data_IF_617691593527
#
_entry.id   IF_617691593527
#
_cell.length_a   1.000
_cell.length_b   1.000
_cell.length_c   1.000
_cell.angle_alpha   90.00
_cell.angle_beta   90.00
_cell.angle_gamma   90.00
#
_symmetry.space_group_name_H-M   'P 1'
#
loop_
_entity.id
_entity.type
_entity.pdbx_description
1 polymer ?
#
# COMPACT_ATOMS: atom_id res chain seq x y z
N UNK A 1 -2.13 1.86 1.67
CA UNK A 1 -1.94 3.39 2.37
C UNK A 1 -2.01 3.04 4.03
N UNK A 2 -3.13 2.29 4.29
CA UNK A 2 -2.87 2.09 5.88
C UNK A 2 -1.38 1.12 6.11
N UNK A 3 -0.29 0.73 5.08
CA UNK A 3 0.74 0.52 5.71
C UNK A 3 1.98 1.55 5.66
N UNK A 4 1.56 2.64 4.84
CA UNK A 4 2.47 3.61 4.73
C UNK A 4 2.68 4.14 5.98
N UNK A 5 1.40 5.21 7.14
CA UNK A 5 1.67 5.94 7.84
C UNK A 5 0.41 6.22 8.30
N UNK A 6 -0.15 6.94 9.76
CA UNK A 6 -1.14 7.08 10.07
C UNK A 6 -1.85 8.24 9.35
N UNK A 7 -1.10 9.26 8.76
CA UNK A 7 -1.60 10.32 8.05
C UNK A 7 -1.81 9.86 6.54
N UNK A 8 -1.27 9.40 5.67
CA UNK A 8 -1.73 8.82 4.93
C UNK A 8 -2.63 8.55 4.04
N UNK A 9 -3.63 7.81 4.96
CA UNK A 9 -4.72 7.59 4.04
C UNK A 9 -5.89 8.57 3.90
N UNK A 10 -5.48 9.57 4.98
CA UNK A 10 -6.75 10.66 5.22
C UNK A 10 -5.97 11.97 4.17
N UNK A 11 -4.60 11.66 4.25
CA UNK A 11 -4.13 12.72 3.14
C UNK A 11 -4.51 12.59 1.74
N UNK A 12 -4.66 11.13 1.56
CA UNK A 12 -5.13 10.62 -0.19
C UNK A 12 -6.83 10.95 -0.62
N UNK A 13 -7.33 10.59 1.35
CA UNK A 13 -8.57 10.58 0.62
C UNK A 13 -9.04 12.16 0.67
N UNK A 14 -8.59 13.08 0.81
CA UNK A 14 -8.46 14.27 1.02
C UNK A 14 -8.78 15.15 -0.43
N UNK A 15 -7.95 14.52 -0.81
CA UNK A 15 -7.74 15.43 -2.67
C UNK A 15 -9.20 15.00 -3.25
N UNK A 16 -9.54 13.55 -3.54
CA UNK A 16 -10.58 13.28 -4.17
C UNK A 16 -12.28 13.68 -3.64
N UNK A 17 -11.91 14.19 -2.13
CA UNK A 17 -12.81 14.47 -1.82
C UNK A 17 -12.93 15.43 -2.00
N UNK A 18 -12.06 17.02 -2.09
CA UNK A 18 -11.73 18.03 -2.31
C UNK A 18 -12.30 18.51 -3.91
N UNK A 19 -12.16 17.32 -4.39
CA UNK A 19 -12.21 17.52 -6.57
C UNK A 19 -13.69 17.11 -6.42
N UNK A 20 -14.54 15.87 -5.52
CA UNK A 20 -15.81 16.33 -5.53
C UNK A 20 -16.61 16.97 -5.04
N UNK A 21 -16.51 17.97 -4.48
CA UNK A 21 -17.09 18.93 -3.23
C UNK A 21 -16.82 20.02 -4.72
N UNK A 22 -15.86 19.95 -5.50
CA UNK A 22 -16.31 20.93 -7.00
C UNK A 22 -16.62 20.20 -8.37
N UNK A 23 -17.28 20.11 -8.12
CA UNK A 23 -18.18 18.98 -9.26
C UNK A 23 -17.03 18.51 -10.03
N UNK A 24 -16.10 17.63 -9.59
CA UNK A 24 -14.99 17.23 -10.40
C UNK A 24 -14.66 18.08 -11.66
N UNK A 25 -14.56 19.36 -11.04
CA UNK A 25 -13.60 20.17 -11.88
C UNK A 25 -12.69 20.79 -10.73
N UNK A 26 -11.37 21.30 -11.02
CA UNK A 26 -10.46 21.81 -10.42
C UNK A 26 -10.61 23.44 -10.57
N UNK A 27 -11.01 23.93 -11.64
CA UNK A 27 -11.45 25.42 -12.17
C UNK A 27 -12.09 25.98 -10.74
N UNK A 28 -13.54 25.23 -10.89
CA UNK A 28 -14.66 25.25 -10.15
C UNK A 28 -13.74 25.73 -7.88
N UNK A 29 -13.05 24.60 -7.91
CA UNK A 29 -12.49 25.09 -6.48
C UNK A 29 -11.39 26.41 -6.88
N UNK A 30 -10.87 26.81 -7.57
CA UNK A 30 -9.90 28.08 -7.55
C UNK A 30 -11.29 29.09 -7.59
N UNK A 31 -12.67 29.15 -8.24
CA UNK A 31 -13.39 30.36 -8.35
C UNK A 31 -13.82 30.09 -6.83
N UNK A 32 -14.00 29.25 -6.39
CA UNK A 32 -14.64 28.88 -4.40
C UNK A 32 -14.19 29.36 -3.57
N UNK A 33 -12.83 29.22 -3.69
CA UNK A 33 -12.00 29.51 -2.69
C UNK A 33 -10.60 30.73 -2.72
N UNK A 34 -10.68 31.18 -3.64
CA UNK A 34 -9.80 32.43 -4.79
C UNK A 34 -8.37 31.81 -3.98
N UNK A 35 -7.84 30.56 -4.46
CA UNK A 35 -6.97 29.75 -4.15
C UNK A 35 -6.12 30.43 -5.40
N UNK A 36 -5.06 30.17 -6.19
CA UNK A 36 -4.05 30.26 -6.89
C UNK A 36 -4.10 28.84 -7.68
N UNK A 37 -4.19 28.74 -9.14
CA UNK A 37 -4.19 27.45 -9.41
C UNK A 37 -3.06 26.24 -9.09
N UNK A 38 -1.86 26.76 -8.88
CA UNK A 38 -0.67 26.01 -8.10
C UNK A 38 -1.44 25.43 -7.20
N UNK A 39 -2.42 25.69 -6.56
CA UNK A 39 -2.47 24.91 -5.06
C UNK A 39 -2.95 23.40 -5.70
N UNK A 40 -3.53 23.15 -6.49
CA UNK A 40 -4.27 21.91 -6.85
C UNK A 40 -2.52 21.07 -6.79
N UNK A 41 -1.43 21.89 -7.77
CA UNK A 41 -0.49 20.90 -7.72
C UNK A 41 0.39 20.19 -6.65
N UNK A 42 0.27 21.32 -5.94
CA UNK A 42 0.75 21.49 -4.17
C UNK A 42 0.59 20.25 -3.45
N UNK A 43 -1.15 20.26 -3.13
CA UNK A 43 -1.79 19.16 -2.79
C UNK A 43 -1.64 17.68 -3.35
N UNK A 44 -1.64 17.57 -4.77
CA UNK A 44 -0.72 16.65 -5.34
C UNK A 44 0.46 16.05 -5.37
N UNK A 45 1.22 16.78 -5.15
CA UNK A 45 2.89 16.88 -4.35
C UNK A 45 3.14 16.28 -2.92
N UNK A 46 1.90 17.07 -2.01
CA UNK A 46 1.60 16.50 -0.91
C UNK A 46 1.50 15.24 -0.41
N UNK A 47 0.45 15.26 -1.15
CA UNK A 47 -0.16 13.83 -0.64
C UNK A 47 0.74 12.74 -1.39
N UNK A 48 1.11 12.46 -2.68
CA UNK A 48 2.38 11.69 -3.57
C UNK A 48 2.90 11.56 -2.32
N UNK A 49 4.22 12.40 -1.75
CA UNK A 49 5.26 12.39 -1.10
C UNK A 49 4.63 11.39 0.24
N UNK A 50 3.16 12.11 0.95
CA UNK A 50 3.23 11.22 2.25
C UNK A 50 2.50 9.55 1.90
N UNK A 51 2.06 9.70 0.79
CA UNK A 51 1.56 8.23 0.45
C UNK A 51 2.84 6.69 -0.48
N UNK A 52 3.97 7.75 -0.88
CA UNK A 52 4.80 6.68 -1.96
C UNK A 52 6.24 6.57 -1.56
N UNK A 53 6.67 8.19 -0.56
CA UNK A 53 7.86 7.69 -0.09
C UNK A 53 8.19 6.66 1.58
N UNK A 54 9.40 6.02 1.04
CA UNK A 54 9.57 5.04 1.68
C UNK A 54 10.64 4.90 2.99
N UNK A 55 11.36 5.88 2.40
CA UNK A 55 12.32 6.47 3.49
C UNK A 55 13.10 7.64 3.11
N UNK A 56 13.91 8.12 4.01
CA UNK A 56 14.99 9.47 3.63
C UNK A 56 13.95 10.60 4.77
N UNK A 57 14.01 11.83 3.56
CA UNK A 57 13.87 13.05 4.02
C UNK A 57 12.25 12.87 3.77
N UNK A 58 11.79 12.19 3.62
CA UNK A 58 10.03 11.89 3.50
C UNK A 58 9.06 12.89 4.32
N UNK A 59 9.35 12.89 6.12
CA UNK A 59 8.80 14.04 6.44
C UNK A 59 9.21 15.31 6.48
N UNK A 60 10.21 15.72 6.14
CA UNK A 60 10.80 17.14 5.83
C UNK A 60 10.23 17.63 4.33
N UNK A 61 10.04 16.95 3.62
CA UNK A 61 9.37 17.10 2.07
C UNK A 61 7.98 17.01 2.20
N UNK A 62 7.17 16.60 2.75
CA UNK A 62 5.99 16.49 3.40
C UNK A 62 5.95 17.98 4.19
N UNK A 63 6.54 18.16 5.08
CA UNK A 63 5.98 19.61 6.04
C UNK A 63 6.17 20.35 5.10
N UNK A 64 7.52 20.67 3.90
CA UNK A 64 7.65 21.94 3.69
C UNK A 64 6.68 22.17 2.41
N UNK A 65 6.29 21.12 1.79
CA UNK A 65 5.05 21.28 0.78
C UNK A 65 3.40 21.68 1.53
N UNK A 66 3.29 21.02 2.76
CA UNK A 66 2.06 21.85 3.63
C UNK A 66 2.51 22.54 4.10
N UNK A 67 3.25 23.33 4.36
CA UNK A 67 3.87 25.03 5.17
C UNK A 67 3.75 26.07 3.72
N UNK A 68 3.91 25.20 2.48
CA UNK A 68 3.62 26.11 1.19
C UNK A 68 2.24 26.13 1.21
N UNK A 69 1.40 25.36 1.51
CA UNK A 69 0.02 25.04 1.32
C UNK A 69 -0.78 25.87 2.68
N UNK A 70 -0.23 26.26 3.63
CA UNK A 70 -0.87 26.84 4.88
C UNK A 70 -0.78 27.92 4.62
N UNK A 71 0.84 28.36 3.78
CA UNK A 71 0.61 29.71 3.51
C UNK A 71 -0.03 30.32 1.95
N UNK A 72 -0.41 29.98 1.59
CA UNK A 72 -1.45 29.55 0.43
C UNK A 72 -2.60 30.01 0.97
N UNK A 73 -2.65 29.95 2.47
CA UNK A 73 -4.36 29.99 3.13
C UNK A 73 -5.02 28.84 2.49
N UNK A 74 -4.77 27.80 2.26
CA UNK A 74 -5.15 26.42 2.02
C UNK A 74 -6.02 25.37 2.93
N UNK A 75 -5.52 25.20 3.95
CA UNK A 75 -6.66 24.91 5.32
C UNK A 75 -7.88 25.54 5.83
N UNK A 76 -7.67 27.38 5.47
CA UNK A 76 -8.95 28.09 5.94
C UNK A 76 -9.87 27.60 4.87
N UNK A 77 -9.52 27.61 3.75
CA UNK A 77 -10.24 28.22 2.53
C UNK A 77 -10.88 26.61 1.71
N UNK A 78 -10.04 25.40 1.73
CA UNK A 78 -10.26 24.17 0.87
C UNK A 78 -11.12 23.53 2.01
N UNK A 79 -10.69 23.50 3.12
CA UNK A 79 -12.27 22.60 4.58
C UNK A 79 -13.20 23.00 4.29
N UNK A 80 -13.66 24.66 3.68
CA UNK A 80 -14.70 25.15 3.70
C UNK A 80 -15.47 24.30 2.44
N UNK A 81 -15.03 23.38 1.22
CA UNK A 81 -15.81 23.28 0.11
C UNK A 81 -16.57 21.80 0.74
N UNK A 82 -16.49 21.39 2.15
CA UNK A 82 -17.20 20.01 2.26
C UNK A 82 -17.02 19.80 3.60
N UNK A 83 -18.14 19.16 4.79
CA UNK A 83 -17.85 18.81 6.02
C UNK A 83 -17.13 17.97 5.91
N UNK A 84 -17.22 17.22 5.02
CA UNK A 84 -16.04 15.81 4.90
C UNK A 84 -14.37 16.15 4.41
N UNK A 85 -14.16 17.14 3.97
CA UNK A 85 -12.86 17.63 3.64
C UNK A 85 -12.26 18.23 4.90
N UNK A 86 -12.91 19.28 5.32
CA UNK A 86 -13.04 19.55 6.85
C UNK A 86 -12.11 18.19 7.77
N UNK A 87 -13.46 17.13 8.18
CA UNK A 87 -12.93 16.14 9.07
C UNK A 87 -11.57 15.61 8.43
N UNK A 88 -11.15 15.05 7.43
CA UNK A 88 -9.79 14.39 6.65
C UNK A 88 -8.89 15.08 7.21
N UNK A 89 -9.24 17.01 6.83
CA UNK A 89 -7.94 17.74 7.49
C UNK A 89 -7.80 17.61 8.91
N UNK A 90 -8.54 17.61 9.75
CA UNK A 90 -8.57 17.10 11.12
C UNK A 90 -7.95 16.04 11.69
N UNK A 91 -8.36 15.26 10.37
CA UNK A 91 -7.43 13.45 10.89
C UNK A 91 -5.89 13.52 10.56
N UNK A 92 -5.65 14.36 9.59
CA UNK A 92 -3.95 13.87 9.01
C UNK A 92 -2.92 15.66 9.70
N UNK A 93 -3.67 16.67 9.42
CA UNK A 93 -3.03 17.77 9.84
C UNK A 93 -2.04 17.65 11.09
N UNK A 94 -2.68 17.19 12.28
CA UNK A 94 -2.00 17.25 13.61
C UNK A 94 -0.72 16.07 13.12
N UNK A 95 -0.68 15.23 12.67
CA UNK A 95 0.35 14.34 12.15
C UNK A 95 1.62 15.22 11.31
N UNK A 96 1.27 16.10 10.37
CA UNK A 96 1.63 16.62 9.76
C UNK A 96 2.80 17.81 10.31
N UNK A 97 1.67 18.46 11.11
CA UNK A 97 2.58 19.29 12.26
C UNK A 97 3.43 18.48 13.20
N UNK A 98 3.76 17.82 13.42
CA UNK A 98 4.14 16.89 14.79
C UNK A 98 5.94 16.74 14.25
N UNK A 99 7.18 17.28 15.36
CA UNK A 99 8.37 17.40 14.37
C UNK A 99 8.83 16.01 14.91
N UNK A 100 8.53 15.09 15.19
CA UNK A 100 8.69 13.68 14.90
C UNK A 100 7.41 12.86 14.87
N UNK A 101 7.60 11.77 14.32
CA UNK A 101 8.73 11.36 14.06
C UNK A 101 9.40 11.38 12.41
N UNK A 102 10.58 11.16 12.31
CA UNK A 102 11.29 11.08 10.88
C UNK A 102 10.54 10.36 9.59
N UNK A 103 11.23 9.03 10.48
CA UNK A 103 11.68 8.22 9.35
C UNK A 103 10.53 6.95 9.40
N UNK A 104 10.27 5.99 8.93
CA UNK A 104 9.55 4.89 8.43
C UNK A 104 10.66 3.35 9.64
N UNK A 105 10.10 2.94 10.72
CA UNK A 105 10.35 1.99 11.04
C UNK A 105 9.88 1.61 12.54
N UNK A 106 10.30 0.90 13.43
CA UNK A 106 10.04 0.08 14.52
C UNK A 106 9.14 1.43 15.32
N UNK A 107 8.21 1.25 15.91
CA UNK A 107 7.98 2.37 16.70
C UNK A 107 8.63 2.87 17.75
N UNK A 108 8.48 4.00 17.70
CA UNK A 108 9.83 4.74 18.87
C UNK A 108 9.63 6.43 18.98
N UNK A 109 10.11 6.94 19.64
CA UNK A 109 10.04 8.31 19.86
C UNK A 109 9.94 9.39 18.79
N UNK A 110 10.97 8.60 17.81
CA UNK A 110 11.60 9.33 17.24
C UNK A 110 11.01 8.72 15.27
N UNK A 111 10.60 7.33 15.72
CA UNK A 111 10.05 6.66 14.11
C UNK A 111 8.53 5.94 14.39
N UNK A 112 7.98 6.10 13.18
CA UNK A 112 6.57 5.43 12.95
C UNK A 112 6.64 4.23 12.39
N UNK A 113 5.94 3.48 12.22
CA UNK A 113 5.92 2.13 11.56
C UNK A 113 4.02 1.68 11.78
N UNK A 114 3.76 1.49 10.16
CA UNK A 114 1.98 1.19 10.52
C UNK A 114 1.98 -0.66 9.88
N UNK A 115 3.15 -1.25 9.78
CA UNK A 115 3.24 -2.76 10.56
C UNK A 115 3.08 -2.85 11.84
N UNK A 116 3.12 -2.51 12.84
CA UNK A 116 2.87 -2.48 14.25
C UNK A 116 2.29 -1.57 14.77
N UNK A 117 0.93 -2.11 15.14
CA UNK A 117 -0.21 -1.31 15.76
C UNK A 117 0.30 -1.52 17.11
N UNK A 118 0.69 0.04 17.73
CA UNK A 118 0.96 -0.01 19.01
C UNK A 118 0.51 1.55 19.53
N UNK A 119 0.52 1.98 20.84
CA UNK A 119 0.93 3.04 21.61
C UNK A 119 2.46 3.16 22.48
N UNK A 120 2.94 2.02 22.25
CA UNK A 120 4.09 1.47 23.01
C UNK A 120 4.94 1.69 21.77
N UNK A 121 5.95 1.53 22.47
CA UNK A 121 7.40 1.24 22.08
C UNK A 121 7.48 0.06 21.54
N UNK A 122 8.67 -0.49 20.11
CA UNK A 122 8.21 -2.08 19.50
C UNK A 122 9.25 -2.52 19.58
N UNK A 123 10.08 -3.38 20.58
CA UNK A 123 11.25 -4.00 20.46
C UNK A 123 11.37 -5.34 18.95
N UNK A 124 12.51 -5.40 18.95
CA UNK A 124 12.65 -6.09 17.48
C UNK A 124 12.88 -7.21 17.96
N UNK A 125 13.10 -7.96 19.67
CA UNK A 125 12.90 -9.32 20.23
C UNK A 125 11.61 -9.43 20.62
N UNK A 126 10.65 -8.80 20.82
CA UNK A 126 9.28 -9.04 20.53
C UNK A 126 8.97 -9.71 19.55
N UNK A 127 8.83 -8.43 18.57
CA UNK A 127 8.63 -9.21 16.95
C UNK A 127 9.46 -10.52 16.69
N UNK A 128 10.51 -11.03 16.99
CA UNK A 128 11.19 -11.69 17.14
C UNK A 128 10.38 -13.13 17.49
N UNK A 129 10.27 -12.99 18.82
CA UNK A 129 9.42 -13.85 19.52
C UNK A 129 7.94 -14.23 18.76
N UNK A 130 6.89 -13.32 18.15
CA UNK A 130 6.09 -13.46 17.39
C UNK A 130 6.10 -14.28 16.29
N UNK A 131 7.12 -14.14 15.47
CA UNK A 131 7.96 -14.15 14.36
C UNK A 131 8.10 -15.60 14.09
N UNK A 132 8.71 -16.40 15.44
CA UNK A 132 8.89 -17.67 15.58
C UNK A 132 7.72 -18.50 16.21
N UNK A 133 6.78 -17.95 16.86
CA UNK A 133 5.09 -18.51 16.95
C UNK A 133 4.70 -18.70 15.74
N UNK A 134 4.55 -17.67 15.14
CA UNK A 134 4.10 -17.45 13.36
C UNK A 134 4.23 -18.77 12.73
N UNK A 135 5.84 -19.05 12.56
CA UNK A 135 6.53 -19.73 12.02
C UNK A 135 5.94 -21.30 12.49
N UNK A 136 6.16 -21.76 13.48
CA UNK A 136 5.60 -22.85 14.74
C UNK A 136 5.00 -22.80 14.02
N UNK A 137 3.37 -22.37 13.98
CA UNK A 137 2.40 -22.69 13.46
C UNK A 137 1.85 -22.41 11.80
N UNK A 138 2.62 -22.38 11.23
CA UNK A 138 2.79 -22.32 9.65
C UNK A 138 1.98 -21.59 9.26
N UNK A 139 2.08 -20.07 9.77
CA UNK A 139 1.27 -19.19 9.12
C UNK A 139 2.54 -18.25 8.94
N UNK A 140 2.60 -18.16 7.99
CA UNK A 140 3.30 -16.65 7.14
C UNK A 140 3.00 -15.21 7.32
N UNK A 141 3.53 -14.24 7.00
CA UNK A 141 3.77 -12.94 7.56
C UNK A 141 3.87 -12.47 7.04
N UNK A 142 3.29 -12.65 5.24
CA UNK A 142 4.07 -11.15 4.06
C UNK A 142 2.43 -10.56 4.29
N UNK A 143 1.30 -11.43 4.71
CA UNK A 143 -0.31 -10.23 4.60
C UNK A 143 -0.72 -9.90 6.13
N UNK A 144 0.73 -9.76 7.34
CA UNK A 144 0.01 -9.66 8.53
C UNK A 144 0.58 -7.97 9.14
N UNK A 145 -0.34 -7.30 9.92
CA UNK A 145 0.38 -6.50 10.94
C UNK A 145 0.07 -7.06 12.21
N UNK A 146 1.06 -6.65 13.24
CA UNK A 146 0.96 -6.95 14.22
C UNK A 146 -0.07 -6.16 15.42
N UNK A 147 -0.68 -6.43 16.53
CA UNK A 147 -1.07 -5.42 17.21
C UNK A 147 -1.44 -5.59 18.62
N UNK A 148 -0.45 -4.55 19.15
CA UNK A 148 -0.44 -4.48 20.43
C UNK A 148 -1.58 -4.61 21.48
N UNK A 149 -2.11 -6.09 21.50
CA UNK A 149 -3.88 -6.14 22.65
C UNK A 149 -3.50 -6.20 23.67
N UNK A 150 -2.92 -4.69 24.74
CA UNK A 150 -3.28 -4.69 26.02
C UNK A 150 -1.53 -4.66 26.67
N UNK A 151 -1.64 -4.44 27.69
CA UNK A 151 -0.31 -4.65 29.05
C UNK A 151 0.14 -6.39 29.33
N UNK A 152 1.05 -6.73 28.80
CA UNK A 152 1.43 -8.10 28.63
C UNK A 152 2.38 -8.54 29.49
N UNK A 153 1.64 -8.53 30.72
CA UNK A 153 2.83 -8.79 31.85
C UNK A 153 3.89 -10.16 32.04
N UNK A 154 3.41 -11.29 31.17
CA UNK A 154 3.87 -12.32 30.80
C UNK A 154 5.31 -12.18 30.25
N UNK A 155 6.19 -13.10 31.04
CA UNK A 155 7.61 -12.70 30.47
C UNK A 155 7.77 -13.93 29.23
N UNK A 156 6.57 -15.43 29.21
CA UNK A 156 6.68 -15.98 28.65
C UNK A 156 6.08 -15.61 27.36
N UNK A 157 6.38 -15.61 26.24
CA UNK A 157 5.65 -15.69 24.96
C UNK A 157 4.54 -16.87 24.22
N UNK A 158 4.84 -17.96 24.94
CA UNK A 158 4.08 -19.53 24.80
C UNK A 158 2.91 -19.40 25.19
N UNK A 159 2.87 -18.60 26.43
CA UNK A 159 1.32 -18.34 26.69
C UNK A 159 -0.18 -16.68 26.07
N UNK A 160 1.17 -15.94 25.19
CA UNK A 160 -0.17 -14.98 24.32
C UNK A 160 -1.08 -15.91 23.62
N UNK A 161 -2.19 -15.09 23.33
CA UNK A 161 -3.48 -15.70 22.44
C UNK A 161 -3.26 -15.15 21.40
N UNK A 162 -3.17 -15.83 20.07
CA UNK A 162 -3.06 -15.34 18.86
C UNK A 162 -4.50 -14.67 18.24
N UNK A 163 -5.08 -13.97 17.59
CA UNK A 163 -5.85 -13.41 17.25
C UNK A 163 -5.90 -13.24 15.53
N UNK A 164 -5.91 -14.06 14.40
CA UNK A 164 -5.91 -13.46 13.14
C UNK A 164 -6.93 -13.32 12.20
N UNK A 165 -6.79 -12.20 11.35
CA UNK A 165 -7.75 -12.20 10.18
C UNK A 165 -8.47 -10.60 10.66
N UNK A 166 -9.22 -10.27 9.79
CA UNK A 166 -10.21 -9.31 9.56
C UNK A 166 -9.44 -8.25 9.29
N UNK A 167 -8.09 -7.42 9.62
CA UNK A 167 -7.09 -6.38 8.70
C UNK A 167 -8.09 -6.08 7.27
N UNK A 168 -8.37 -4.92 7.21
CA UNK A 168 -9.43 -4.70 5.74
C UNK A 168 -9.84 -5.16 5.54
N UNK A 169 -10.89 -5.91 6.07
CA UNK A 169 -11.75 -7.19 5.58
C UNK A 169 -12.65 -6.09 4.46
N UNK A 170 -13.47 -4.80 4.68
CA UNK A 170 -14.39 -4.40 3.76
C UNK A 170 -13.40 -4.11 2.42
N UNK A 171 -12.29 -3.62 2.71
CA UNK A 171 -12.03 -3.59 1.65
C UNK A 171 -11.18 -4.77 0.42
N UNK A 172 -10.80 -5.52 1.14
CA UNK A 172 -10.46 -6.98 0.70
C UNK A 172 -12.16 -7.76 0.37
N UNK A 173 -13.20 -7.22 0.84
CA UNK A 173 -14.48 -8.16 0.00
C UNK A 173 -14.68 -7.04 -0.98
N UNK A 174 -14.55 -5.38 -1.18
CA UNK A 174 -14.74 -5.10 -2.31
C UNK A 174 -13.54 -5.01 -3.69
N UNK A 175 -12.34 -5.84 -3.32
CA UNK A 175 -11.50 -6.58 -4.00
C UNK A 175 -11.88 -7.65 -4.75
N UNK A 176 -11.82 -8.57 -3.41
CA UNK A 176 -12.70 -10.12 -4.62
C UNK A 176 -13.80 -9.88 -5.01
N UNK A 177 -14.79 -9.49 -5.38
CA UNK A 177 -15.81 -8.47 -5.63
C UNK A 177 -15.78 -8.56 -6.91
N UNK A 178 -14.52 -7.62 -7.40
CA UNK A 178 -13.99 -6.93 -8.49
C UNK A 178 -13.50 -7.97 -9.30
N UNK A 179 -12.40 -8.99 -8.73
CA UNK A 179 -11.85 -10.20 -9.42
C UNK A 179 -12.60 -10.37 -9.22
N UNK A 180 -14.03 -10.95 -9.06
CA UNK A 180 -14.83 -12.45 -9.15
C UNK A 180 -15.49 -11.84 -10.78
N UNK A 181 -15.54 -10.39 -10.75
CA UNK A 181 -16.46 -9.77 -12.22
C UNK A 181 -14.86 -10.30 -13.05
N UNK A 182 -13.91 -9.52 -12.87
CA UNK A 182 -12.49 -9.73 -13.55
C UNK A 182 -12.44 -11.25 -14.06
N UNK A 183 -12.40 -12.04 -13.36
CA UNK A 183 -12.35 -14.15 -13.69
C UNK A 183 -12.94 -13.81 -14.87
N UNK A 184 -14.46 -13.20 -15.54
CA UNK A 184 -14.94 -13.70 -16.86
C UNK A 184 -14.15 -12.96 -17.85
N UNK A 185 -13.47 -12.04 -17.95
CA UNK A 185 -12.42 -11.95 -18.80
C UNK A 185 -11.04 -12.71 -18.60
N UNK A 186 -10.54 -13.64 -18.34
CA UNK A 186 -9.36 -14.49 -18.37
C UNK A 186 -9.38 -15.03 -19.37
N UNK A 187 -7.84 -15.10 -19.88
CA UNK A 187 -7.48 -15.11 -21.31
C UNK A 187 -7.81 -16.41 -21.41
N UNK A 188 -7.09 -17.54 -19.88
CA UNK A 188 -7.27 -18.73 -20.36
C UNK A 188 -7.75 -19.33 -19.03
N UNK A 189 -8.11 -20.67 -19.35
CA UNK A 189 -8.40 -21.22 -18.18
C UNK A 189 -7.81 -21.08 -16.68
N UNK A 190 -6.32 -21.47 -17.03
CA UNK A 190 -4.73 -21.32 -15.97
C UNK A 190 -5.46 -20.14 -15.14
N UNK A 191 -5.48 -19.21 -15.96
CA UNK A 191 -5.30 -17.26 -15.48
C UNK A 191 -6.39 -17.48 -14.75
N UNK A 192 -7.28 -18.09 -15.04
CA UNK A 192 -9.16 -18.17 -14.24
C UNK A 192 -8.79 -18.64 -12.78
N UNK A 193 -8.29 -19.66 -13.41
CA UNK A 193 -7.86 -20.47 -11.36
C UNK A 193 -7.17 -19.42 -10.77
N UNK A 194 -5.76 -18.84 -11.51
CA UNK A 194 -4.71 -18.32 -10.74
C UNK A 194 -5.74 -16.89 -9.83
N UNK A 195 -6.90 -16.32 -11.01
CA UNK A 195 -7.58 -15.30 -9.65
C UNK A 195 -8.39 -16.22 -9.28
N UNK A 196 -8.83 -17.02 -9.25
CA UNK A 196 -9.87 -17.80 -7.66
C UNK A 196 -9.10 -18.43 -6.68
N UNK A 197 -7.47 -18.16 -6.70
CA UNK A 197 -6.67 -18.70 -5.63
C UNK A 197 -6.21 -17.38 -5.11
N UNK A 198 -6.18 -16.25 -5.47
CA UNK A 198 -5.94 -14.94 -5.31
C UNK A 198 -7.54 -14.99 -4.37
N UNK A 199 -8.45 -14.80 -5.17
CA UNK A 199 -9.64 -14.65 -4.22
C UNK A 199 -9.34 -15.19 -2.80
N UNK A 200 -9.16 -16.64 -3.08
CA UNK A 200 -9.60 -17.32 -1.84
C UNK A 200 -8.41 -16.70 -0.91
N UNK A 201 -7.13 -16.37 -0.85
CA UNK A 201 -6.35 -16.63 -0.23
C UNK A 201 -6.50 -15.00 0.46
N UNK A 202 -6.93 -14.07 -0.44
CA UNK A 202 -7.47 -12.55 -0.07
C UNK A 202 -8.74 -12.89 0.82
N UNK A 203 -9.85 -13.79 1.10
CA UNK A 203 -10.83 -14.00 1.44
C UNK A 203 -10.34 -14.80 2.97
N UNK A 204 -9.27 -15.56 3.10
CA UNK A 204 -9.38 -16.37 4.13
C UNK A 204 -7.95 -16.19 4.92
N UNK A 205 -7.30 -15.40 4.36
CA UNK A 205 -5.81 -14.60 4.77
C UNK A 205 -4.86 -16.05 4.64
N UNK A 206 -4.61 -16.76 3.88
CA UNK A 206 -3.96 -18.21 3.69
C UNK A 206 -2.88 -17.89 2.69
N UNK A 207 -1.53 -18.14 2.94
CA UNK A 207 -0.69 -18.45 2.02
C UNK A 207 -0.24 -19.47 1.24
N UNK A 208 -1.70 -20.62 1.42
CA UNK A 208 -1.17 -21.74 0.64
C UNK A 208 -2.21 -21.42 -0.65
N UNK A 209 -2.91 -20.75 -0.69
CA UNK A 209 -3.98 -20.20 -2.32
C UNK A 209 -2.96 -19.22 -2.41
N UNK A 210 -2.48 -18.53 -1.87
CA UNK A 210 -1.50 -17.25 -2.60
C UNK A 210 -0.03 -18.42 -3.16
N UNK A 211 0.52 -19.10 -3.08
CA UNK A 211 1.44 -19.87 -3.69
C UNK A 211 0.84 -20.73 -4.70
N UNK A 212 -0.40 -21.39 -4.04
CA UNK A 212 -1.07 -22.20 -5.49
C UNK A 212 -1.27 -20.89 -6.89
N UNK A 213 -2.20 -19.97 -6.35
CA UNK A 213 -1.95 -18.51 -7.33
C UNK A 213 -0.52 -18.40 -8.08
N UNK A 214 0.47 -18.07 -7.26
CA UNK A 214 1.83 -17.82 -8.15
C UNK A 214 2.29 -19.14 -8.95
N UNK A 215 1.68 -20.52 -8.65
CA UNK A 215 2.41 -21.37 -9.44
C UNK A 215 1.33 -21.37 -10.63
N UNK A 216 0.33 -20.86 -10.65
CA UNK A 216 -0.83 -21.02 -12.13
C UNK A 216 -0.36 -19.77 -12.62
N UNK A 217 -0.44 -18.61 -12.08
CA UNK A 217 0.32 -17.36 -12.56
C UNK A 217 1.57 -17.53 -13.16
N UNK A 218 2.66 -18.06 -13.01
CA UNK A 218 3.97 -18.16 -13.93
C UNK A 218 3.58 -19.23 -15.07
N UNK A 219 2.81 -20.36 -15.08
CA UNK A 219 2.40 -20.79 -16.31
C UNK A 219 2.16 -19.91 -17.41
N UNK A 220 1.14 -18.87 -17.02
CA UNK A 220 0.48 -18.30 -17.93
C UNK A 220 1.52 -17.30 -18.69
N UNK A 221 2.12 -17.97 -19.65
CA UNK A 221 3.61 -17.40 -20.54
C UNK A 221 2.88 -16.53 -21.70
N UNK A 222 3.52 -15.46 -21.47
CA UNK A 222 3.33 -14.25 -22.31
C UNK A 222 1.49 -14.10 -22.45
N UNK A 223 1.26 -13.39 -21.47
CA UNK A 223 -0.28 -12.85 -21.81
C UNK A 223 -0.18 -11.61 -22.32
N UNK A 224 -1.86 -11.58 -22.72
CA UNK A 224 -2.01 -10.15 -23.34
C UNK A 224 -1.83 -9.01 -22.34
N UNK A 225 -2.03 -9.38 -20.92
CA UNK A 225 -1.88 -8.25 -20.28
C UNK A 225 -1.38 -8.43 -18.89
N UNK A 226 -0.64 -8.55 -18.38
CA UNK A 226 0.35 -8.78 -17.13
C UNK A 226 -0.26 -8.32 -16.01
N UNK A 227 -0.63 -9.17 -14.71
CA UNK A 227 -1.59 -8.61 -13.55
C UNK A 227 -0.27 -8.72 -12.06
N UNK A 228 0.03 -8.39 -11.65
CA UNK A 228 0.53 -8.48 -10.12
C UNK A 228 -0.87 -7.54 -9.32
N UNK A 229 -1.33 -8.56 -8.50
CA UNK A 229 -1.99 -7.65 -7.18
C UNK A 229 -1.94 -8.67 -5.95
N UNK A 230 -1.17 -8.41 -5.02
CA UNK A 230 -0.54 -9.18 -4.18
C UNK A 230 0.08 -8.33 -2.94
N UNK A 231 0.57 -9.37 -1.90
CA UNK A 231 1.46 -8.82 -0.99
C UNK A 231 3.06 -9.07 -1.34
N UNK A 232 3.50 -8.16 -2.21
CA UNK A 232 4.84 -8.70 -2.56
C UNK A 232 6.30 -8.35 -1.91
N UNK A 233 6.33 -6.81 -1.33
CA UNK A 233 7.58 -6.73 -1.29
C UNK A 233 7.97 -6.28 0.11
N UNK A 234 8.85 -7.01 1.19
CA UNK A 234 8.79 -6.33 2.65
C UNK A 234 9.79 -5.07 2.79
N UNK A 235 10.23 -4.92 1.78
CA UNK A 235 11.00 -3.20 1.98
C UNK A 235 10.82 -2.70 3.19
N UNK A 236 9.19 -2.65 3.29
CA UNK A 236 9.18 -0.85 4.09
C UNK A 236 8.28 -1.62 5.70
N UNK A 237 8.43 -2.99 5.62
CA UNK A 237 8.23 -3.69 7.32
C UNK A 237 10.27 -3.36 7.62
N UNK A 238 10.61 -2.66 9.00
CA UNK A 238 11.85 -2.98 9.46
C UNK A 238 12.17 -4.34 9.81
N UNK A 239 11.14 -4.90 10.08
CA UNK A 239 11.22 -6.98 10.43
C UNK A 239 11.72 -7.41 9.25
N UNK A 240 11.55 -7.04 8.11
CA UNK A 240 11.78 -7.70 6.91
C UNK A 240 11.18 -8.84 6.56
N UNK A 241 9.92 -9.04 7.24
CA UNK A 241 9.09 -10.53 6.90
C UNK A 241 7.44 -10.12 6.73
N UNK A 242 7.03 -8.52 6.34
CA UNK A 242 5.61 -8.23 6.04
C UNK A 242 6.04 -7.73 4.62
N UNK A 243 4.88 -7.95 3.86
CA UNK A 243 5.10 -7.36 2.85
C UNK A 243 4.08 -5.98 2.70
N UNK A 244 4.61 -5.15 1.55
CA UNK A 244 3.52 -4.37 0.68
C UNK A 244 2.80 -4.63 0.25
N UNK A 245 1.50 -4.55 -0.20
CA UNK A 245 0.14 -5.04 -0.94
C UNK A 245 0.60 -3.77 -1.91
N UNK A 246 0.18 -4.81 -3.21
CA UNK A 246 0.66 -4.05 -4.85
C UNK A 246 -0.32 -4.00 -6.03
N UNK A 247 -0.43 -3.55 -6.52
CA UNK A 247 -1.49 -3.83 -7.86
C UNK A 247 -0.09 -2.97 -8.99
N UNK A 248 -0.40 -3.81 -10.13
CA UNK A 248 0.17 -3.30 -11.08
C UNK A 248 -0.55 -4.32 -12.39
N UNK A 249 -1.14 -3.50 -13.27
CA UNK A 249 -1.57 -4.28 -14.78
C UNK A 249 -0.54 -3.36 -15.96
N UNK A 250 0.51 -4.86 -16.78
CA UNK A 250 1.41 -4.15 -17.52
C UNK A 250 0.53 -4.87 -18.70
N UNK A 251 0.65 -4.27 -20.06
CA UNK A 251 0.20 -4.87 -21.29
C UNK A 251 1.83 -4.98 -21.87
N UNK A 252 1.25 -6.06 -22.41
CA UNK A 252 2.77 -6.48 -23.11
C UNK A 252 2.83 -6.15 -24.26
N UNK A 253 4.07 -5.82 -24.49
CA UNK A 253 4.93 -4.87 -25.62
C UNK A 253 5.41 -5.85 -26.63
N UNK A 254 4.17 -5.50 -27.97
CA UNK A 254 4.57 -6.50 -29.24
C UNK A 254 5.69 -5.87 -30.09
N UNK A 255 6.48 -6.78 -30.32
CA UNK A 255 7.46 -6.38 -31.28
C UNK A 255 9.01 -6.16 -30.63
N UNK A 256 9.27 -7.05 -29.51
CA UNK A 256 10.36 -6.95 -28.76
C UNK A 256 11.48 -8.39 -29.14
N UNK A 257 12.45 -8.54 -30.16
CA UNK A 257 13.12 -9.96 -29.83
C UNK A 257 14.50 -9.33 -29.15
N UNK A 258 14.75 -9.71 -28.52
CA UNK A 258 16.21 -10.05 -28.06
C UNK A 258 16.63 -11.31 -28.07
N UNK A 259 18.23 -11.74 -28.69
CA UNK A 259 18.48 -12.41 -29.15
C UNK A 259 19.11 -13.99 -28.29
N UNK A 260 18.45 -13.78 -27.16
CA UNK A 260 18.89 -14.97 -26.61
C UNK A 260 19.85 -15.15 -25.39
N UNK A 261 20.39 -14.11 -24.84
CA UNK A 261 21.87 -13.93 -24.45
C UNK A 261 22.12 -12.77 -23.39
N UNK A 262 21.96 -12.92 -22.02
CA UNK A 262 23.07 -11.47 -21.14
C UNK A 262 23.98 -12.34 -20.41
N UNK A 263 25.33 -11.47 -20.41
CA UNK A 263 26.17 -11.74 -20.12
C UNK A 263 26.63 -12.25 -18.46
N UNK A 264 25.96 -12.39 -17.79
CA UNK A 264 26.28 -12.94 -16.45
C UNK A 264 24.93 -14.26 -15.96
N UNK A 265 24.76 -15.32 -16.66
CA UNK A 265 23.80 -16.60 -16.55
C UNK A 265 24.69 -17.62 -16.34
N UNK A 266 24.23 -18.55 -14.94
CA UNK A 266 24.55 -19.60 -14.46
C UNK A 266 24.62 -21.25 -14.91
N UNK A 267 24.98 -22.19 -15.15
CA UNK A 267 25.60 -23.24 -16.24
C UNK A 267 23.97 -24.54 -16.09
N UNK A 268 23.14 -24.11 -15.43
CA UNK A 268 21.84 -24.66 -15.32
C UNK A 268 20.85 -23.70 -15.17
N UNK A 269 19.69 -23.47 -16.17
CA UNK A 269 18.52 -22.81 -16.58
C UNK A 269 17.42 -23.48 -16.67
N UNK A 270 16.34 -23.56 -15.68
CA UNK A 270 15.27 -24.02 -15.39
C UNK A 270 14.70 -22.42 -16.21
N UNK A 271 14.42 -22.15 -17.37
CA UNK A 271 13.78 -20.79 -17.85
C UNK A 271 12.66 -20.01 -16.80
N UNK A 272 13.43 -18.92 -16.24
CA UNK A 272 12.05 -18.10 -15.85
C UNK A 272 11.48 -17.10 -17.34
N UNK A 273 10.72 -16.44 -16.61
CA UNK A 273 9.76 -15.62 -17.55
C UNK A 273 10.79 -14.20 -17.50
N UNK A 274 11.40 -13.84 -18.24
CA UNK A 274 12.05 -12.31 -18.86
C UNK A 274 11.11 -11.31 -19.52
N UNK A 275 11.23 -10.41 -19.00
CA UNK A 275 10.09 -9.60 -19.77
C UNK A 275 10.46 -7.77 -19.67
N UNK A 276 10.55 -7.19 -20.43
CA UNK A 276 10.43 -5.78 -20.42
C UNK A 276 9.21 -5.19 -20.29
N UNK A 277 8.34 -4.56 -19.31
CA UNK A 277 7.42 -4.49 -18.99
C UNK A 277 7.29 -2.32 -19.28
N UNK A 278 6.39 -2.08 -19.93
CA UNK A 278 5.84 -0.39 -19.59
C UNK A 278 4.85 -0.23 -18.74
N UNK A 279 4.97 0.46 -18.06
CA UNK A 279 3.86 0.84 -17.20
C UNK A 279 2.53 1.65 -17.34
N UNK A 280 1.81 1.96 -17.86
CA UNK A 280 0.53 2.58 -18.34
C UNK A 280 -0.28 2.93 -17.66
N UNK A 281 -0.36 4.25 -16.93
CA UNK A 281 -1.49 4.41 -15.91
C UNK A 281 -2.52 5.64 -16.66
N UNK A 282 -3.61 4.97 -17.53
CA UNK A 282 -4.38 5.63 -18.28
C UNK A 282 -5.92 6.24 -17.88
N UNK A 283 -5.21 7.66 -16.84
CA UNK A 283 -6.32 7.96 -16.53
C UNK A 283 -6.58 9.18 -17.65
N UNK A 284 -7.22 9.18 -19.27
CA UNK A 284 -7.56 9.43 -19.77
C UNK A 284 -8.96 8.57 -20.40
N UNK A 285 -10.25 9.42 -19.92
CA UNK A 285 -11.53 9.70 -20.67
C UNK A 285 -11.60 10.86 -21.34
#
# INVERSE_FOLDING_TARGET
MRQVSTEALHTFDFIPETYRACGDDWRLLADRTGLADGIRTLLQDFSLCNCTLTNGNRAEVTRNLYQQYVSAGGPEKITTVSERSKKLHRMFSPDIYRKLPHNLNFLSDITQGAYFLSNQQVAREEIGGVSKLLGENEIYQENTRWLQAGISYSSSFSRRKLELGGDNAAKVEEMCACLEEAKSYAANPPYEQAIERDIQSFATGRTEAYRDSQELWVKDMKPAVETILRFVEPYRDPYGVRAEFEGLRLPWRQGYKNGGMGPFEKDLFDPPNYTSLQATDNGKG
#
